data_IF_424035897215
#
_entry.id   IF_424035897215
#
_cell.length_a   1.000
_cell.length_b   1.000
_cell.length_c   1.000
_cell.angle_alpha   90.00
_cell.angle_beta   90.00
_cell.angle_gamma   90.00
#
_symmetry.space_group_name_H-M   'P 1'
#
loop_
_entity.id
_entity.type
_entity.pdbx_description
1 polymer ?
#
# COMPACT_ATOMS: atom_id res chain seq x y z
N UNK A 1 5.55 16.91 0.05
CA UNK A 1 5.09 16.14 -0.04
C UNK A 1 3.94 15.71 -0.95
N UNK A 2 4.28 15.94 -1.45
CA UNK A 2 3.01 14.90 -2.63
C UNK A 2 2.15 14.08 -1.88
N UNK A 3 0.44 14.19 -2.35
CA UNK A 3 -0.78 13.52 -1.64
C UNK A 3 -0.32 12.10 -2.87
N UNK A 4 -0.71 11.30 -2.18
CA UNK A 4 -0.69 9.71 -2.38
C UNK A 4 -2.02 9.61 -2.64
N UNK A 5 -2.45 9.84 -4.20
CA UNK A 5 -3.93 9.21 -4.04
C UNK A 5 -4.40 7.69 -3.73
N UNK A 6 -5.51 7.65 -2.97
CA UNK A 6 -5.79 6.12 -3.18
C UNK A 6 -6.62 5.87 -3.81
N UNK A 7 -6.22 5.14 -4.89
CA UNK A 7 -7.09 4.00 -5.45
C UNK A 7 -7.72 3.11 -4.79
N UNK A 8 -9.34 3.35 -4.51
CA UNK A 8 -10.50 2.45 -3.30
C UNK A 8 -10.03 0.46 -4.26
N UNK A 9 -9.85 0.79 -5.49
CA UNK A 9 -9.39 -0.53 -5.91
C UNK A 9 -7.89 -1.57 -5.22
N UNK A 10 -7.19 -0.65 -4.64
CA UNK A 10 -6.13 -0.83 -3.78
C UNK A 10 -6.22 -1.17 -1.92
N UNK A 11 -7.78 -0.94 -1.69
CA UNK A 11 -7.78 -1.12 -0.43
C UNK A 11 -8.19 -2.75 0.13
N UNK A 12 -7.23 -3.02 0.65
CA UNK A 12 -7.61 -4.75 1.52
C UNK A 12 -7.13 -4.63 2.99
N UNK A 13 -7.73 -5.60 3.57
CA UNK A 13 -7.71 -5.84 4.53
C UNK A 13 -6.42 -6.53 5.29
N UNK A 14 -6.52 -6.46 6.63
CA UNK A 14 -5.57 -6.61 7.31
C UNK A 14 -5.29 -8.87 7.38
N UNK A 15 -6.66 -9.02 7.11
CA UNK A 15 -7.30 -10.41 7.25
C UNK A 15 -6.63 -10.89 5.83
N UNK A 16 -6.95 -10.21 4.72
CA UNK A 16 -7.11 -10.90 3.51
C UNK A 16 -5.82 -10.60 3.07
N UNK A 17 -4.62 -9.30 3.52
CA UNK A 17 -2.76 -9.68 3.84
C UNK A 17 -2.35 -10.98 4.26
N UNK A 18 -2.34 -11.50 5.20
CA UNK A 18 -2.12 -12.56 5.78
C UNK A 18 -2.42 -13.69 5.25
N UNK A 19 -3.15 -13.89 4.58
CA UNK A 19 -3.54 -14.96 3.82
C UNK A 19 -3.15 -14.77 2.20
N UNK A 20 -2.68 -13.80 2.16
CA UNK A 20 -2.92 -14.10 0.29
C UNK A 20 -1.33 -12.95 0.06
N UNK A 21 -0.21 -12.59 1.08
CA UNK A 21 0.63 -11.96 1.00
C UNK A 21 1.58 -11.78 -0.49
N UNK A 22 2.00 -12.61 -0.84
CA UNK A 22 2.57 -12.91 -2.31
C UNK A 22 1.93 -12.26 -2.94
N UNK A 23 0.36 -12.42 -3.42
CA UNK A 23 -0.05 -11.43 -4.15
C UNK A 23 -0.10 -10.41 -3.85
N UNK A 24 -0.73 -9.67 -2.23
CA UNK A 24 -0.18 -8.36 -2.18
C UNK A 24 1.40 -7.69 -2.40
N UNK A 25 1.79 -7.93 -2.48
CA UNK A 25 3.60 -8.13 -2.25
C UNK A 25 3.92 -7.76 -4.20
N UNK A 26 3.31 -8.48 -4.86
CA UNK A 26 3.07 -8.75 -6.20
C UNK A 26 2.42 -7.08 -6.93
N UNK A 27 1.32 -6.80 -6.09
CA UNK A 27 0.50 -5.44 -6.61
C UNK A 27 1.17 -4.56 -5.94
N UNK A 28 1.64 -4.52 -4.83
CA UNK A 28 2.73 -3.60 -4.26
C UNK A 28 3.62 -2.99 -5.00
N UNK A 29 4.53 -3.65 -5.75
CA UNK A 29 5.85 -3.22 -6.65
C UNK A 29 5.16 -2.88 -7.75
N UNK A 30 3.43 -2.50 -8.09
CA UNK A 30 3.49 -2.11 -9.32
C UNK A 30 2.47 -0.58 -8.84
N UNK A 31 1.93 -0.70 -7.88
CA UNK A 31 0.80 0.10 -7.06
C UNK A 31 0.89 0.10 -5.39
N UNK A 32 1.29 1.32 -4.54
CA UNK A 32 0.81 1.09 -3.43
C UNK A 32 -0.78 0.45 -2.82
N UNK A 33 -0.55 0.27 -2.18
CA UNK A 33 -1.56 -1.33 -1.08
C UNK A 33 -2.21 -0.71 0.31
N UNK A 34 -3.48 -0.30 0.17
CA UNK A 34 -3.58 0.69 1.35
C UNK A 34 -4.58 -0.23 2.39
N UNK A 35 -3.35 -0.86 3.46
CA UNK A 35 -4.73 -1.91 4.28
C UNK A 35 -5.07 -1.05 5.72
N UNK A 36 -6.48 -2.02 5.64
CA UNK A 36 -7.26 -1.78 6.67
C UNK A 36 -7.70 -2.93 7.93
N UNK A 37 -7.26 -2.21 8.86
CA UNK A 37 -8.22 -2.73 9.88
C UNK A 37 -9.49 -2.34 10.52
N UNK A 38 -10.49 -2.84 10.72
CA UNK A 38 -11.94 -2.53 11.60
C UNK A 38 -12.51 -1.86 10.62
N UNK A 39 -12.17 -1.25 9.56
CA UNK A 39 -12.19 -0.85 8.47
C UNK A 39 -11.91 1.04 8.68
N UNK A 40 -10.26 0.83 9.57
CA UNK A 40 -9.60 2.16 9.66
C UNK A 40 -8.42 1.99 8.66
N UNK A 41 -7.62 2.82 8.33
CA UNK A 41 -6.46 2.89 7.35
C UNK A 41 -5.38 2.60 8.64
N UNK A 42 -4.53 1.92 8.79
CA UNK A 42 -3.62 1.38 9.41
C UNK A 42 -2.25 1.21 9.27
N UNK A 43 -1.99 0.94 8.08
CA UNK A 43 -0.61 0.69 6.73
C UNK A 43 -1.11 0.96 5.78
N UNK A 44 -0.14 1.16 4.84
CA UNK A 44 0.61 1.21 3.09
C UNK A 44 1.61 0.02 2.91
N UNK A 45 1.14 -0.27 1.65
CA UNK A 45 2.90 -0.97 1.37
C UNK A 45 2.90 -0.95 -0.03
N UNK A 46 4.54 -0.29 0.03
CA UNK A 46 4.57 0.53 -1.61
C UNK A 46 5.88 -0.40 -1.72
N UNK A 47 6.16 -0.16 -3.02
CA UNK A 47 7.51 -0.49 -3.35
C UNK A 47 8.98 0.13 -3.14
N UNK A 48 9.53 -0.30 -2.91
CA UNK A 48 10.94 0.64 -2.37
C UNK A 48 11.28 1.61 -3.40
N UNK A 49 11.02 1.91 -4.43
CA UNK A 49 11.12 2.63 -5.41
C UNK A 49 10.49 4.09 -5.17
N UNK A 50 8.96 3.57 -5.13
CA UNK A 50 7.98 4.48 -4.66
C UNK A 50 8.21 5.35 -3.49
N UNK A 51 8.83 4.47 -2.46
CA UNK A 51 9.19 4.78 -1.10
C UNK A 51 10.03 6.43 -1.36
N UNK A 52 11.36 5.88 -2.03
CA UNK A 52 12.52 6.72 -2.65
C UNK A 52 11.81 8.07 -3.11
N UNK A 53 10.84 7.99 -4.33
CA UNK A 53 9.95 8.90 -4.83
C UNK A 53 9.29 9.79 -4.04
N UNK A 54 8.57 9.58 -3.15
CA UNK A 54 8.11 9.73 -1.92
C UNK A 54 8.40 10.75 -1.17
N UNK A 55 9.69 10.12 -0.91
CA UNK A 55 10.08 11.07 0.75
C UNK A 55 11.58 11.50 -0.04
N UNK A 56 12.61 11.28 -1.00
CA UNK A 56 13.79 11.76 -1.40
C UNK A 56 13.44 12.77 -2.47
N UNK A 57 12.51 13.21 -2.57
CA UNK A 57 12.30 14.89 -3.69
C UNK A 57 11.62 15.95 -2.02
N UNK A 58 12.73 15.46 -0.55
CA UNK A 58 13.44 16.81 -0.12
C UNK A 58 15.14 17.17 -0.22
#
# INVERSE_FOLDING_TARGET
MQPVKIDPRNIISATSVQKNWKAVYDKAQKAPQFVTRNNKFELVILSYAEYCQLYQKK
#
